data_IF_521286887733
#
_entry.id   IF_521286887733
#
_cell.length_a   1.000
_cell.length_b   1.000
_cell.length_c   1.000
_cell.angle_alpha   90.00
_cell.angle_beta   90.00
_cell.angle_gamma   90.00
#
_symmetry.space_group_name_H-M   'P 1'
#
loop_
_entity.id
_entity.type
_entity.pdbx_description
1 polymer ?
#
# COMPACT_ATOMS: atom_id res chain seq x y z
N UNK A 1 -20.06 -4.65 10.60
CA UNK A 1 -19.75 -3.41 8.67
C UNK A 1 -20.00 -3.96 7.70
N UNK A 2 -19.90 -5.26 7.45
CA UNK A 2 -19.86 -5.78 6.24
C UNK A 2 -21.30 -6.87 6.25
N UNK A 3 -22.31 -6.75 6.74
CA UNK A 3 -23.62 -7.04 6.61
C UNK A 3 -24.45 -5.54 6.42
N UNK A 4 -23.71 -4.56 7.13
CA UNK A 4 -24.44 -3.04 7.29
C UNK A 4 -24.39 -2.85 5.61
N UNK A 5 -22.91 -2.75 4.97
CA UNK A 5 -22.75 -1.97 3.97
C UNK A 5 -23.79 -3.09 2.74
N UNK A 6 -23.66 -4.31 2.71
CA UNK A 6 -24.37 -4.83 1.89
C UNK A 6 -25.94 -5.42 2.26
N UNK A 7 -27.00 -4.78 3.10
CA UNK A 7 -27.42 -4.75 3.40
C UNK A 7 -28.15 -6.59 3.63
N UNK A 8 -27.00 -7.64 4.09
CA UNK A 8 -27.06 -9.04 4.31
C UNK A 8 -27.04 -9.47 5.88
N UNK A 9 -27.30 -10.58 6.27
CA UNK A 9 -27.65 -11.18 7.49
C UNK A 9 -26.24 -12.28 7.17
N UNK A 10 -25.17 -12.17 8.12
CA UNK A 10 -24.12 -13.07 7.90
C UNK A 10 -24.21 -14.21 8.94
N UNK A 11 -24.68 -15.23 8.62
CA UNK A 11 -24.70 -16.46 9.26
C UNK A 11 -23.61 -17.23 9.39
N UNK A 12 -22.50 -17.64 10.62
CA UNK A 12 -21.45 -18.20 10.46
C UNK A 12 -21.64 -19.55 10.68
N UNK A 13 -21.19 -20.58 10.16
CA UNK A 13 -21.08 -21.98 10.35
C UNK A 13 -20.97 -22.13 12.22
N UNK A 14 -21.54 -23.40 12.39
CA UNK A 14 -21.45 -23.55 14.44
C UNK A 14 -19.80 -24.06 14.05
N UNK A 15 -19.37 -24.04 15.36
CA UNK A 15 -17.73 -24.53 15.36
C UNK A 15 -17.77 -25.91 15.72
N UNK A 16 -17.05 -27.08 14.81
CA UNK A 16 -16.73 -28.50 14.75
C UNK A 16 -17.56 -29.20 13.85
N UNK A 17 -18.81 -28.35 13.54
CA UNK A 17 -19.77 -28.57 12.29
C UNK A 17 -19.10 -28.73 10.45
N UNK A 18 -18.29 -29.20 10.19
CA UNK A 18 -17.87 -29.26 8.94
C UNK A 18 -18.86 -29.61 7.31
N UNK A 19 -20.08 -30.62 7.96
CA UNK A 19 -21.08 -30.60 6.89
C UNK A 19 -21.76 -30.06 6.84
N UNK A 20 -22.24 -27.92 7.86
CA UNK A 20 -22.66 -27.21 6.94
C UNK A 20 -21.43 -26.68 5.75
N UNK A 21 -20.40 -27.08 5.80
CA UNK A 21 -19.55 -26.20 4.63
C UNK A 21 -19.64 -27.21 2.97
N UNK A 22 -20.18 -28.13 3.52
CA UNK A 22 -20.43 -29.31 2.14
C UNK A 22 -19.88 -29.07 0.71
N UNK A 23 -21.25 -27.95 0.07
CA UNK A 23 -21.34 -26.95 -1.12
C UNK A 23 -19.49 -26.68 -1.24
N UNK A 24 -19.34 -25.72 -0.28
CA UNK A 24 -18.06 -25.39 -0.52
C UNK A 24 -16.75 -26.27 -0.54
N UNK A 25 -16.62 -27.11 0.01
CA UNK A 25 -15.54 -28.14 -0.01
C UNK A 25 -15.47 -29.17 -1.17
N UNK A 26 -17.30 -29.09 -1.70
CA UNK A 26 -17.08 -30.14 -2.54
C UNK A 26 -17.16 -29.20 -4.28
N UNK A 27 -17.27 -28.17 -4.20
CA UNK A 27 -16.54 -27.02 -5.09
C UNK A 27 -15.09 -27.07 -5.51
N UNK A 28 -14.45 -26.78 -4.15
CA UNK A 28 -12.98 -26.59 -4.19
C UNK A 28 -12.16 -28.42 -4.88
N UNK A 29 -13.11 -29.22 -4.04
CA UNK A 29 -12.85 -30.53 -4.45
C UNK A 29 -12.97 -30.48 -6.16
N UNK A 30 -14.24 -30.43 -6.67
CA UNK A 30 -13.88 -30.20 -7.92
C UNK A 30 -13.37 -29.44 -8.89
N UNK A 31 -12.63 -28.18 -8.39
CA UNK A 31 -12.08 -27.15 -8.76
C UNK A 31 -10.61 -28.05 -9.32
N UNK A 32 -9.85 -28.63 -8.07
CA UNK A 32 -8.87 -29.19 -7.80
C UNK A 32 -8.70 -30.51 -8.75
N UNK A 33 -9.56 -31.13 -8.77
CA UNK A 33 -9.81 -32.46 -9.65
C UNK A 33 -9.24 -32.19 -10.82
N UNK A 34 -9.64 -31.18 -11.79
CA UNK A 34 -10.13 -30.05 -12.83
C UNK A 34 -8.64 -29.69 -13.13
N UNK A 35 -8.10 -28.92 -12.52
CA UNK A 35 -7.18 -28.89 -12.46
C UNK A 35 -5.74 -29.35 -12.82
N UNK A 36 -5.95 -30.74 -12.08
CA UNK A 36 -4.60 -31.97 -11.53
C UNK A 36 -5.22 -32.36 -13.65
N UNK A 37 -6.08 -32.33 -13.85
CA UNK A 37 -6.42 -33.21 -15.74
C UNK A 37 -5.16 -32.26 -16.54
N UNK A 38 -5.81 -30.83 -16.52
CA UNK A 38 -5.63 -30.03 -17.08
C UNK A 38 -4.00 -29.46 -17.57
N UNK A 39 -3.07 -30.02 -16.58
CA UNK A 39 -1.85 -29.81 -16.78
C UNK A 39 -0.69 -28.93 -15.46
N UNK A 40 0.27 -28.41 -16.46
CA UNK A 40 0.93 -27.49 -15.55
C UNK A 40 0.64 -25.96 -16.17
N UNK A 41 0.80 -25.32 -15.09
CA UNK A 41 0.68 -24.01 -14.96
C UNK A 41 1.82 -22.89 -15.14
N UNK A 42 2.03 -22.01 -16.00
CA UNK A 42 3.38 -20.90 -15.91
C UNK A 42 3.05 -19.98 -14.87
N UNK A 43 1.99 -19.01 -15.22
CA UNK A 43 1.40 -17.86 -14.57
C UNK A 43 0.37 -18.60 -13.74
N UNK A 44 0.06 -17.24 -12.76
CA UNK A 44 -0.94 -17.23 -12.08
C UNK A 44 -1.98 -16.91 -12.97
N UNK A 45 -1.71 -15.62 -13.90
CA UNK A 45 -2.82 -15.30 -14.94
C UNK A 45 -3.25 -16.05 -15.50
N UNK A 46 -2.55 -17.29 -16.22
CA UNK A 46 -3.32 -18.85 -17.12
C UNK A 46 -4.15 -19.61 -16.39
N UNK A 47 -3.32 -19.93 -14.93
CA UNK A 47 -4.19 -20.60 -14.00
C UNK A 47 -5.78 -19.77 -13.44
N UNK A 48 -5.44 -18.31 -13.30
CA UNK A 48 -6.81 -17.40 -13.25
C UNK A 48 -7.74 -17.75 -14.59
N UNK A 49 -7.21 -17.73 -15.79
CA UNK A 49 -8.26 -18.03 -16.92
C UNK A 49 -8.46 -19.51 -17.07
N UNK A 50 -7.96 -20.55 -17.03
CA UNK A 50 -8.71 -21.64 -16.81
C UNK A 50 -10.05 -22.03 -15.57
N UNK A 51 -9.40 -21.58 -14.80
CA UNK A 51 -10.11 -21.74 -13.66
C UNK A 51 -11.67 -20.53 -13.96
N UNK A 52 -11.17 -19.24 -14.67
CA UNK A 52 -12.69 -18.71 -15.33
C UNK A 52 -13.00 -19.23 -16.75
N UNK A 53 -12.49 -20.23 -17.26
CA UNK A 53 -13.67 -21.29 -18.58
C UNK A 53 -13.98 -22.46 -17.88
N UNK A 54 -13.35 -22.99 -16.96
CA UNK A 54 -14.41 -24.04 -16.28
C UNK A 54 -15.29 -23.72 -15.63
N UNK A 55 -15.80 -22.69 -15.19
CA UNK A 55 -16.69 -21.79 -14.68
C UNK A 55 -17.82 -21.80 -15.56
N UNK A 56 -17.14 -20.73 -16.96
CA UNK A 56 -18.75 -20.92 -17.35
C UNK A 56 -18.97 -22.67 -18.06
N UNK A 57 -18.12 -23.37 -18.38
CA UNK A 57 -18.33 -24.51 -18.91
C UNK A 57 -19.54 -25.00 -17.68
N UNK A 58 -19.03 -25.33 -16.31
CA UNK A 58 -19.83 -25.68 -15.87
C UNK A 58 -21.36 -25.20 -15.41
N UNK A 59 -21.41 -23.75 -15.73
CA UNK A 59 -22.56 -22.93 -15.18
C UNK A 59 -23.92 -23.34 -16.69
N UNK A 60 -23.10 -24.15 -17.81
CA UNK A 60 -23.88 -24.53 -18.95
C UNK A 60 -24.21 -25.92 -18.71
N UNK A 61 -23.42 -26.79 -17.31
CA UNK A 61 -24.47 -27.95 -17.18
C UNK A 61 -25.96 -27.86 -16.52
N UNK A 62 -26.64 -29.42 -16.58
CA UNK A 62 -27.51 -28.83 -15.87
C UNK A 62 -27.45 -29.54 -14.38
N UNK A 63 -28.45 -28.74 -13.49
CA UNK A 63 -27.78 -28.67 -11.99
C UNK A 63 -28.44 -30.10 -11.82
N UNK A 64 -27.96 -30.84 -10.47
CA UNK A 64 -28.30 -32.20 -10.45
C UNK A 64 -29.44 -32.91 -9.89
N UNK A 65 -30.01 -31.65 -9.23
CA UNK A 65 -31.37 -31.75 -8.58
C UNK A 65 -32.55 -31.22 -9.12
N UNK A 66 -32.51 -29.94 -10.19
CA UNK A 66 -33.09 -29.56 -10.57
C UNK A 66 -33.37 -29.45 -12.37
N UNK A 67 -34.20 -29.68 -13.26
CA UNK A 67 -34.22 -29.85 -14.75
C UNK A 67 -33.62 -28.98 -15.16
N UNK A 68 -32.56 -27.60 -14.96
CA UNK A 68 -32.79 -26.58 -15.99
C UNK A 68 -30.79 -26.72 -15.71
N UNK A 69 -30.59 -25.24 -16.58
CA UNK A 69 -29.29 -25.04 -16.96
C UNK A 69 -28.90 -24.30 -15.04
N UNK A 70 -27.65 -24.73 -15.09
CA UNK A 70 -27.26 -23.98 -13.70
C UNK A 70 -27.57 -22.33 -13.80
N UNK A 71 -26.49 -21.86 -15.17
CA UNK A 71 -27.04 -20.42 -15.27
C UNK A 71 -28.24 -20.14 -15.61
N UNK A 72 -29.08 -20.20 -15.96
CA UNK A 72 -30.54 -20.13 -16.20
C UNK A 72 -31.28 -19.99 -14.60
N UNK A 73 -30.92 -20.64 -13.46
CA UNK A 73 -31.37 -20.68 -12.46
C UNK A 73 -30.88 -19.75 -11.79
N UNK A 74 -29.29 -19.10 -11.95
CA UNK A 74 -29.09 -18.27 -11.53
C UNK A 74 -29.63 -16.64 -12.11
N UNK A 75 -30.07 -16.89 -13.15
CA UNK A 75 -30.59 -15.55 -14.08
C UNK A 75 -31.86 -15.55 -12.90
N UNK A 76 -33.01 -16.64 -12.58
CA UNK A 76 -33.80 -16.22 -11.86
C UNK A 76 -33.82 -15.96 -10.83
N UNK A 77 -32.72 -16.15 -9.75
CA UNK A 77 -32.36 -15.87 -8.51
C UNK A 77 -32.04 -14.55 -8.13
N UNK A 78 -31.16 -14.11 -9.55
CA UNK A 78 -30.39 -12.25 -9.78
C UNK A 78 -31.52 -11.53 -9.55
N UNK A 79 -32.72 -11.89 -9.90
CA UNK A 79 -34.13 -11.05 -9.64
C UNK A 79 -34.51 -10.33 -8.01
N UNK A 80 -33.97 -11.90 -7.44
CA UNK A 80 -34.20 -11.27 -5.68
C UNK A 80 -33.21 -11.11 -5.48
N UNK A 81 -31.61 -10.94 -5.79
CA UNK A 81 -30.71 -10.40 -5.06
C UNK A 81 -30.80 -9.04 -5.04
N UNK A 82 -30.26 -8.45 -4.08
CA UNK A 82 -29.94 -6.66 -3.55
C UNK A 82 -29.08 -6.51 -4.29
N UNK A 83 -29.39 -4.78 -4.81
CA UNK A 83 -28.37 -4.76 -5.59
C UNK A 83 -26.81 -4.38 -4.99
N UNK A 84 -26.14 -4.76 -5.80
CA UNK A 84 -24.63 -4.59 -5.40
C UNK A 84 -24.25 -2.95 -4.97
N UNK A 85 -24.02 -2.19 -3.82
CA UNK A 85 -23.44 -0.96 -3.59
C UNK A 85 -22.11 -0.48 -4.57
N UNK A 86 -22.41 0.93 -5.10
CA UNK A 86 -21.49 1.27 -6.25
C UNK A 86 -19.71 0.80 -5.48
N UNK A 87 -19.42 1.19 -4.41
CA UNK A 87 -18.37 1.27 -4.15
C UNK A 87 -18.51 -0.31 -3.35
N UNK A 88 -17.72 -1.00 -3.65
CA UNK A 88 -17.00 -1.89 -2.52
C UNK A 88 -16.71 -1.98 -1.05
N UNK A 89 -16.98 -2.92 -0.48
CA UNK A 89 -16.61 -2.98 1.30
C UNK A 89 -15.30 -2.96 0.97
N UNK A 90 -14.54 -2.28 1.47
CA UNK A 90 -13.02 -1.74 2.34
C UNK A 90 -13.08 -2.34 3.70
N UNK A 91 -12.39 -3.27 3.71
CA UNK A 91 -12.09 -3.85 5.16
C UNK A 91 -10.64 -3.29 5.70
N UNK A 92 -10.55 -1.87 6.71
CA UNK A 92 -9.56 -1.84 7.41
C UNK A 92 -9.59 -2.54 8.68
N UNK A 93 -8.42 -3.29 8.91
CA UNK A 93 -8.10 -2.90 10.36
C UNK A 93 -6.82 -1.94 11.01
N UNK A 94 -7.64 -1.87 11.89
CA UNK A 94 -6.66 -0.94 12.80
C UNK A 94 -6.15 -0.97 14.13
N UNK A 95 -4.89 -0.29 14.59
CA UNK A 95 -4.24 -0.18 15.49
C UNK A 95 -3.50 1.19 16.39
N UNK A 96 -3.76 0.66 16.91
CA UNK A 96 -3.32 2.14 17.91
C UNK A 96 -1.34 1.94 17.97
N UNK A 97 -1.14 3.15 17.31
CA UNK A 97 1.23 2.82 17.20
C UNK A 97 0.98 4.02 18.34
N UNK A 98 2.78 3.93 19.22
CA UNK A 98 2.48 4.99 19.74
C UNK A 98 3.86 5.72 18.37
N UNK A 99 3.96 7.10 18.40
CA UNK A 99 5.05 7.52 17.68
C UNK A 99 6.27 7.73 18.69
N UNK A 100 7.67 7.22 18.14
CA UNK A 100 8.97 7.41 18.79
C UNK A 100 9.20 8.48 18.76
N UNK A 101 10.55 8.74 19.65
CA UNK A 101 11.07 10.63 19.45
C UNK A 101 11.65 10.40 18.46
N UNK A 102 11.51 9.63 17.87
CA UNK A 102 12.73 9.54 16.23
C UNK A 102 11.43 10.12 15.20
N UNK A 103 10.04 10.09 15.64
CA UNK A 103 9.28 10.22 14.70
C UNK A 103 8.78 8.95 13.56
N UNK A 104 8.67 7.84 14.25
CA UNK A 104 8.58 6.52 13.72
C UNK A 104 7.87 5.79 14.42
N UNK A 105 6.75 4.99 13.64
CA UNK A 105 5.79 4.18 14.08
C UNK A 105 6.43 2.89 13.65
N UNK A 106 6.54 1.37 14.95
CA UNK A 106 6.58 0.26 14.19
C UNK A 106 5.13 -0.43 14.01
N UNK A 107 4.58 -0.43 12.65
CA UNK A 107 3.34 -1.67 12.37
C UNK A 107 3.76 -2.84 11.52
N UNK A 108 3.12 -3.89 11.97
CA UNK A 108 3.83 -5.52 11.90
C UNK A 108 5.48 -5.28 12.22
N UNK A 109 6.03 -6.04 11.49
CA UNK A 109 7.66 -5.78 10.84
C UNK A 109 8.61 -4.80 10.80
N UNK A 110 7.62 -3.38 10.18
CA UNK A 110 8.27 -2.54 9.25
C UNK A 110 8.23 -1.15 10.01
N UNK A 111 8.77 0.34 9.87
CA UNK A 111 9.03 0.74 10.63
C UNK A 111 8.83 1.94 9.46
N UNK A 112 7.62 3.09 9.93
CA UNK A 112 7.48 3.84 8.95
C UNK A 112 7.53 5.35 9.39
N UNK A 113 7.69 6.32 8.89
CA UNK A 113 7.74 7.81 9.87
C UNK A 113 6.92 8.69 9.71
N UNK A 114 6.66 9.49 10.28
CA UNK A 114 5.50 10.45 10.74
C UNK A 114 6.14 11.34 11.25
N UNK A 115 5.30 12.27 10.63
CA UNK A 115 6.12 13.96 10.72
C UNK A 115 6.21 14.04 12.86
N UNK A 116 7.29 14.56 12.66
CA UNK A 116 7.67 14.99 14.22
C UNK A 116 6.56 15.64 15.09
N UNK A 117 6.14 16.57 14.73
CA UNK A 117 5.00 16.96 15.54
C UNK A 117 4.00 16.03 16.26
N UNK A 118 3.97 14.80 15.70
CA UNK A 118 3.23 13.77 16.30
C UNK A 118 4.45 12.90 17.48
N UNK A 119 5.41 13.09 17.63
CA UNK A 119 6.32 12.77 18.21
C UNK A 119 6.03 12.13 19.79
N UNK A 120 5.95 11.03 20.31
CA UNK A 120 5.72 10.83 21.77
C UNK A 120 4.08 10.60 22.20
N UNK A 121 2.82 10.89 20.46
CA UNK A 121 2.05 10.76 20.42
C UNK A 121 1.23 9.69 20.27
N UNK A 122 0.30 9.11 20.57
CA UNK A 122 -0.35 8.47 20.02
C UNK A 122 -1.17 8.23 18.78
N UNK A 123 -1.31 7.49 17.94
CA UNK A 123 -1.57 7.95 16.52
C UNK A 123 -2.70 6.40 16.02
N UNK A 124 -3.57 6.58 15.11
CA UNK A 124 -4.56 5.24 14.41
C UNK A 124 -3.63 4.89 13.12
N UNK A 125 -3.15 3.76 13.21
CA UNK A 125 -2.81 3.08 11.73
C UNK A 125 -3.55 1.90 11.55
N UNK A 126 -4.22 2.70 10.05
CA UNK A 126 -5.38 1.78 9.58
C UNK A 126 -4.59 1.17 8.14
N UNK A 127 -4.94 -0.04 7.64
CA UNK A 127 -4.65 -0.65 6.53
C UNK A 127 -5.30 -1.08 5.67
N UNK A 128 -5.34 -1.36 4.33
CA UNK A 128 -6.28 -2.26 3.50
C UNK A 128 -5.37 -2.72 2.40
N UNK A 129 -5.69 -4.11 1.69
CA UNK A 129 -4.85 -4.98 1.21
C UNK A 129 -3.52 -3.95 0.68
N UNK A 130 -3.65 -2.64 -0.04
CA UNK A 130 -2.14 -2.08 -0.30
C UNK A 130 -1.75 -1.04 0.42
N UNK A 131 -2.68 -0.67 1.17
CA UNK A 131 -2.19 0.74 1.33
C UNK A 131 -2.52 1.09 3.18
N UNK A 132 -1.13 1.56 3.46
CA UNK A 132 -0.80 2.04 5.08
C UNK A 132 -1.82 3.00 5.99
N UNK A 133 -2.28 3.55 6.28
CA UNK A 133 -2.79 4.89 6.30
C UNK A 133 -2.53 4.95 8.19
N UNK A 134 -1.48 6.33 8.58
CA UNK A 134 -1.47 6.84 9.46
C UNK A 134 -2.80 7.76 9.78
N UNK A 135 -3.55 7.99 11.54
CA UNK A 135 -4.13 8.61 11.33
C UNK A 135 -3.67 9.91 12.57
N UNK A 136 -4.74 10.55 12.88
CA UNK A 136 -4.58 11.69 14.00
C UNK A 136 -5.62 10.89 15.05
N UNK A 137 -5.68 11.36 16.40
CA UNK A 137 -7.11 11.26 17.14
C UNK A 137 -7.89 11.59 16.68
N UNK A 138 -8.46 12.50 15.68
CA UNK A 138 -9.46 12.89 15.17
C UNK A 138 -9.98 12.31 14.12
N UNK A 139 -9.50 11.09 13.56
CA UNK A 139 -9.45 10.52 12.31
C UNK A 139 -8.76 11.22 11.49
N UNK A 140 -8.27 12.13 11.01
CA UNK A 140 -7.63 12.81 10.04
C UNK A 140 -6.44 12.23 9.92
N UNK A 141 -6.19 11.70 8.36
CA UNK A 141 -5.00 10.77 7.44
C UNK A 141 -3.83 11.85 7.61
N UNK A 142 -3.14 11.63 8.32
CA UNK A 142 -1.60 12.43 8.84
C UNK A 142 -1.04 12.33 7.33
N UNK A 143 -0.59 10.70 7.25
CA UNK A 143 -0.18 10.28 6.12
C UNK A 143 -0.29 9.02 5.16
N UNK A 144 0.02 8.62 4.58
CA UNK A 144 -0.03 7.28 3.91
C UNK A 144 0.93 6.78 3.17
N UNK A 145 0.83 4.96 3.12
CA UNK A 145 2.01 4.27 2.16
C UNK A 145 1.84 3.34 1.30
N UNK A 146 2.30 2.63 0.46
CA UNK A 146 2.18 1.14 -0.23
C UNK A 146 2.58 0.48 1.19
N UNK A 147 1.66 -0.46 1.59
CA UNK A 147 1.84 -1.74 2.15
C UNK A 147 2.70 -2.37 1.28
N UNK A 148 4.04 -2.89 2.05
CA UNK A 148 4.80 -3.52 1.28
C UNK A 148 4.94 -4.80 1.67
N UNK A 149 4.95 -6.02 0.74
CA UNK A 149 5.13 -7.51 1.20
C UNK A 149 6.05 -7.81 2.24
N UNK A 150 7.58 -6.97 1.81
CA UNK A 150 8.68 -7.41 2.18
C UNK A 150 8.82 -6.74 4.13
N UNK A 151 9.61 -7.81 4.50
CA UNK A 151 9.54 -7.74 5.95
C UNK A 151 10.80 -7.14 6.61
N UNK A 152 10.63 -6.60 7.98
CA UNK A 152 11.85 -5.24 8.18
C UNK A 152 12.82 -4.40 7.68
N UNK A 153 11.68 -3.83 6.77
CA UNK A 153 11.60 -2.61 5.88
C UNK A 153 11.14 -1.32 6.72
N UNK A 154 12.31 -0.35 6.18
CA UNK A 154 12.20 1.18 6.81
C UNK A 154 11.68 2.13 5.30
N UNK A 155 10.40 2.67 6.25
CA UNK A 155 9.80 3.41 5.28
C UNK A 155 9.88 5.13 5.21
N UNK A 156 10.73 5.79 4.74
CA UNK A 156 11.07 7.20 5.20
C UNK A 156 10.47 8.16 4.03
N UNK A 157 9.63 9.17 4.53
CA UNK A 157 9.34 10.58 3.60
C UNK A 157 10.30 11.38 4.15
N UNK A 158 10.99 12.16 3.01
CA UNK A 158 12.23 12.93 3.80
C UNK A 158 11.46 14.31 4.40
N UNK A 159 10.11 14.96 4.20
CA UNK A 159 9.84 15.79 4.70
C UNK A 159 9.34 15.85 6.32
N UNK A 160 9.29 14.42 6.39
CA UNK A 160 9.15 14.11 8.07
C UNK A 160 10.36 14.15 9.10
N UNK A 161 11.75 13.86 8.07
CA UNK A 161 13.10 14.36 8.31
C UNK A 161 13.78 16.01 8.37
N UNK A 162 12.90 16.89 7.77
CA UNK A 162 13.69 17.89 7.46
C UNK A 162 13.95 18.53 8.39
N UNK A 163 13.10 18.80 9.65
CA UNK A 163 13.83 19.20 10.83
C UNK A 163 14.38 18.78 11.80
N UNK A 164 14.91 17.59 11.69
CA UNK A 164 16.12 16.88 12.29
C UNK A 164 17.49 16.86 11.32
N UNK A 165 17.33 17.32 9.86
CA UNK A 165 18.38 17.56 8.85
C UNK A 165 19.23 18.51 9.01
N UNK A 166 17.80 19.86 9.70
CA UNK A 166 18.12 21.02 9.75
C UNK A 166 18.86 21.24 11.26
N UNK A 167 18.15 20.34 11.88
CA UNK A 167 18.83 20.24 13.51
C UNK A 167 20.55 19.93 13.22
N UNK A 168 20.53 18.90 12.56
CA UNK A 168 21.88 18.16 12.50
C UNK A 168 22.69 18.67 11.51
N UNK A 169 22.54 19.56 10.72
CA UNK A 169 23.11 19.92 9.40
C UNK A 169 24.38 20.03 9.93
N UNK A 170 25.63 20.67 10.71
CA UNK A 170 27.10 20.53 10.61
C UNK A 170 27.21 18.88 10.52
N UNK A 171 26.80 18.22 11.04
CA UNK A 171 27.42 16.54 10.99
C UNK A 171 26.11 15.36 10.36
N UNK A 172 25.26 16.24 9.20
CA UNK A 172 24.53 15.46 9.07
C UNK A 172 24.92 14.50 7.66
N UNK A 173 26.11 14.37 7.42
CA UNK A 173 26.50 13.00 6.42
C UNK A 173 27.13 12.21 7.60
N UNK A 174 27.42 12.09 8.72
CA UNK A 174 27.10 11.31 9.57
C UNK A 174 26.50 10.39 10.34
N UNK A 175 24.99 11.47 9.88
CA UNK A 175 23.74 10.75 10.70
C UNK A 175 22.99 9.45 10.03
N UNK A 176 22.47 8.80 11.43
CA UNK A 176 21.46 8.09 10.71
C UNK A 176 20.56 8.34 9.63
N UNK A 177 19.76 9.32 9.67
CA UNK A 177 19.22 9.94 8.57
C UNK A 177 20.01 10.52 7.50
N UNK A 178 20.55 10.59 7.32
CA UNK A 178 21.27 10.54 5.73
C UNK A 178 22.02 9.68 5.16
N UNK A 179 22.24 8.20 6.28
CA UNK A 179 22.22 6.73 5.94
C UNK A 179 21.32 6.19 5.32
N UNK A 180 19.65 6.68 5.53
CA UNK A 180 18.66 6.58 5.37
C UNK A 180 17.73 7.10 3.71
N UNK A 181 18.63 7.91 3.77
CA UNK A 181 18.12 8.46 2.51
C UNK A 181 18.83 7.93 0.79
N UNK A 182 17.28 8.24 -0.05
CA UNK A 182 17.27 7.37 -1.31
C UNK A 182 18.91 7.98 -1.95
N UNK A 183 19.44 7.01 -2.54
CA UNK A 183 20.55 7.29 -4.06
C UNK A 183 20.44 8.77 -4.70
N UNK A 184 19.31 9.52 -5.37
CA UNK A 184 19.35 10.19 -5.50
C UNK A 184 19.53 11.45 -4.96
N UNK A 185 18.92 11.86 -3.32
CA UNK A 185 19.09 12.53 -2.73
C UNK A 185 20.51 13.09 -2.16
N UNK A 186 21.02 11.56 -1.71
CA UNK A 186 22.06 11.97 -1.53
C UNK A 186 23.58 12.57 -2.62
N UNK A 187 22.99 11.79 -3.89
CA UNK A 187 23.42 12.63 -4.79
C UNK A 187 23.69 13.86 -5.33
N UNK A 188 22.39 14.48 -5.07
CA UNK A 188 22.08 15.66 -4.27
C UNK A 188 23.20 16.52 -3.95
N UNK A 189 23.07 15.81 -2.31
CA UNK A 189 23.77 16.58 -1.72
C UNK A 189 25.13 16.18 -1.69
N UNK A 190 25.38 15.24 -1.76
CA UNK A 190 27.20 15.25 -2.42
C UNK A 190 27.43 16.03 -3.63
N UNK A 191 27.14 16.02 -4.69
CA UNK A 191 28.05 16.14 -6.08
C UNK A 191 26.70 17.54 -6.36
N UNK A 192 25.48 17.68 -5.92
CA UNK A 192 25.07 19.02 -6.59
C UNK A 192 25.50 20.26 -5.41
N UNK A 193 25.09 20.03 -4.67
CA UNK A 193 25.33 20.60 -3.01
C UNK A 193 26.55 21.11 -2.63
N UNK A 194 27.42 20.18 -3.05
CA UNK A 194 29.02 20.40 -2.71
C UNK A 194 29.25 19.86 -0.99
N UNK A 195 27.78 18.92 -1.03
CA UNK A 195 27.81 19.18 0.83
C UNK A 195 27.69 19.86 1.43
N UNK A 196 27.41 20.73 1.56
CA UNK A 196 26.53 22.23 1.85
C UNK A 196 25.33 21.42 2.17
N UNK A 197 25.09 20.90 3.81
CA UNK A 197 23.96 20.56 4.26
C UNK A 197 22.57 22.12 4.04
N UNK A 198 23.43 23.10 4.67
CA UNK A 198 22.18 24.27 4.34
C UNK A 198 21.71 24.38 3.09
N UNK A 199 22.76 24.33 2.23
CA UNK A 199 22.28 24.41 0.81
C UNK A 199 21.09 23.29 0.22
N UNK A 200 21.81 22.12 0.68
CA UNK A 200 20.53 20.91 0.22
C UNK A 200 19.34 21.32 1.51
N UNK A 201 19.49 21.71 2.19
CA UNK A 201 17.76 21.82 3.11
C UNK A 201 17.32 23.31 2.39
N UNK A 202 17.61 24.19 2.07
CA UNK A 202 17.01 25.13 0.85
C UNK A 202 16.33 25.02 -0.40
N UNK A 203 16.77 23.70 -1.07
CA UNK A 203 16.73 22.69 -2.43
C UNK A 203 15.43 21.88 -1.75
N UNK A 204 15.39 20.86 -0.61
CA UNK A 204 14.15 20.67 0.19
C UNK A 204 12.73 21.32 0.65
N UNK A 205 13.57 22.42 1.03
CA UNK A 205 12.45 23.10 1.86
C UNK A 205 11.27 24.20 0.13
N UNK A 206 12.02 24.19 -1.09
CA UNK A 206 11.61 24.69 -2.15
C UNK A 206 10.52 23.38 -2.82
N UNK A 207 10.72 22.49 -2.54
CA UNK A 207 9.79 21.39 -2.78
C UNK A 207 9.07 20.78 -1.34
N UNK A 208 8.97 21.48 -0.80
CA UNK A 208 8.02 20.60 0.50
C UNK A 208 6.64 20.19 0.05
N UNK A 209 5.85 21.31 -0.13
CA UNK A 209 4.88 20.98 -0.87
C UNK A 209 4.61 20.29 -2.23
N UNK A 210 5.46 20.03 -3.07
CA UNK A 210 5.54 19.25 -4.29
C UNK A 210 5.36 17.76 -3.92
N UNK A 211 4.76 16.75 -5.02
CA UNK A 211 5.00 15.77 -5.32
C UNK A 211 6.99 15.24 -4.76
N UNK A 212 7.05 14.03 -4.47
CA UNK A 212 8.48 13.86 -4.57
C UNK A 212 8.92 13.07 -5.43
N UNK A 213 8.32 13.43 -6.95
CA UNK A 213 8.25 12.75 -8.19
C UNK A 213 9.02 14.03 -8.94
N UNK A 214 8.40 15.40 -8.65
CA UNK A 214 9.06 16.71 -8.99
C UNK A 214 10.54 16.82 -8.65
N UNK A 215 10.75 16.48 -7.31
CA UNK A 215 12.37 16.46 -6.62
C UNK A 215 13.30 15.62 -7.46
N UNK A 216 12.33 14.12 -7.33
CA UNK A 216 13.08 13.42 -8.21
C UNK A 216 13.60 13.93 -9.93
N UNK A 217 12.51 14.62 -10.17
CA UNK A 217 12.44 14.67 -11.99
C UNK A 217 14.23 15.83 -11.64
N UNK A 218 13.84 16.71 -11.01
CA UNK A 218 14.66 17.69 -10.76
C UNK A 218 16.03 17.37 -10.56
N UNK A 219 16.26 16.43 -9.53
CA UNK A 219 17.84 16.27 -9.39
C UNK A 219 18.21 15.13 -10.75
N UNK A 220 17.49 14.54 -11.07
CA UNK A 220 17.91 13.89 -12.82
C UNK A 220 18.28 14.61 -13.64
N UNK A 221 17.60 15.48 -14.12
CA UNK A 221 17.53 16.71 -15.13
C UNK A 221 18.89 17.47 -15.03
N UNK A 222 19.06 17.79 -13.60
CA UNK A 222 20.46 18.43 -13.51
C UNK A 222 22.08 17.84 -13.40
N UNK A 223 21.39 16.52 -12.86
CA UNK A 223 22.82 15.43 -13.29
C UNK A 223 23.13 14.97 -14.63
N UNK A 224 21.57 14.93 -15.40
CA UNK A 224 21.56 14.57 -16.85
C UNK A 224 22.84 15.78 -18.01
N UNK A 225 22.29 17.38 -17.30
CA UNK A 225 23.02 18.54 -17.98
C UNK A 225 24.54 18.75 -17.33
N UNK A 226 24.65 18.30 -16.30
CA UNK A 226 26.07 18.23 -15.49
C UNK A 226 26.03 19.46 -14.69
N UNK A 227 25.13 19.79 -14.02
CA UNK A 227 25.03 21.11 -13.47
C UNK A 227 26.01 21.10 -12.53
N UNK A 228 26.70 22.44 -12.52
CA UNK A 228 27.98 22.41 -10.97
C UNK A 228 27.13 23.24 -10.56
N UNK A 229 27.85 23.40 -8.87
CA UNK A 229 27.47 23.71 -7.79
C UNK A 229 26.77 25.36 -7.79
N UNK A 230 28.25 25.96 -8.27
CA UNK A 230 27.81 27.50 -8.72
C UNK A 230 26.52 28.04 -9.54
N UNK A 231 26.39 27.54 -10.80
CA UNK A 231 25.39 27.35 -11.83
C UNK A 231 24.21 27.30 -10.68
N UNK A 232 24.03 26.18 -9.80
CA UNK A 232 22.53 25.54 -9.21
C UNK A 232 22.59 27.14 -8.45
N UNK A 233 23.33 27.58 -7.70
CA UNK A 233 23.35 28.38 -6.70
C UNK A 233 22.65 29.46 -7.14
N UNK A 234 23.08 29.70 -8.55
CA UNK A 234 22.87 30.98 -9.10
C UNK A 234 21.60 30.38 -9.40
N UNK A 235 21.26 29.39 -10.35
CA UNK A 235 19.63 29.28 -10.66
C UNK A 235 18.33 29.06 -9.76
N UNK A 236 18.79 29.22 -8.12
CA UNK A 236 18.24 29.27 -7.32
C UNK A 236 17.69 30.93 -6.58
N UNK A 237 18.89 31.27 -7.01
CA UNK A 237 18.87 33.26 -6.32
C UNK A 237 19.72 32.77 -4.64
N UNK A 238 20.08 32.15 -3.96
CA UNK A 238 20.29 31.63 -2.63
C UNK A 238 21.88 31.99 -2.89
N UNK A 239 21.91 33.47 -2.23
CA UNK A 239 23.09 33.97 -1.50
C UNK A 239 23.84 33.72 -0.57
#
# INVERSE_FOLDING_TARGET
QLEQHYGMKIKPCTPHRPNQKGNVENAVRTIKTYLKQEGTYHTIKQLAQYINDWNKERNMQPHHEKNDLIMNLHQHEKKALLPIPKKPFVYYESKTCKVSKNGTIRFQTNIYSVDEQYSGHSVEVSHSKTTIYVKNKVGDIITKYPKSGRKRKRHYRIWHMLNKIKAKAPGFINSHEYKQLPKYLRLLHNKLCNKMTPFFIKILESFEHEPIKKLKHFVFTLLEENVTYEQLKQYLKLE
#
